data_IF_828603137736
#
_entry.id   IF_828603137736
#
_cell.length_a   1.000
_cell.length_b   1.000
_cell.length_c   1.000
_cell.angle_alpha   90.00
_cell.angle_beta   90.00
_cell.angle_gamma   90.00
#
_symmetry.space_group_name_H-M   'P 1'
#
loop_
_entity.id
_entity.type
_entity.pdbx_description
1 polymer ?
#
# COMPACT_ATOMS: atom_id res chain seq x y z
N UNK A 1 -1.62 -18.52 -52.45
CA UNK A 1 -3.36 -17.92 -51.93
C UNK A 1 -2.43 -17.13 -50.79
N UNK A 2 -2.45 -15.90 -50.85
CA UNK A 2 -2.23 -14.73 -49.58
C UNK A 2 -3.39 -14.90 -48.50
N UNK A 3 -3.68 -15.19 -47.80
CA UNK A 3 -4.83 -15.06 -46.75
C UNK A 3 -4.36 -13.55 -46.04
N UNK A 4 -4.62 -12.42 -46.28
CA UNK A 4 -4.83 -11.36 -45.87
C UNK A 4 -5.55 -11.72 -44.58
N UNK A 5 -4.77 -11.85 -43.20
CA UNK A 5 -5.43 -11.15 -42.40
C UNK A 5 -6.52 -10.42 -42.14
N UNK A 6 -7.89 -10.47 -41.61
CA UNK A 6 -8.49 -9.04 -41.36
C UNK A 6 -8.18 -8.21 -40.56
N UNK A 7 -7.61 -6.85 -40.90
CA UNK A 7 -8.31 -6.36 -39.70
C UNK A 7 -9.08 -5.96 -39.36
N UNK A 8 -9.35 -6.02 -37.98
CA UNK A 8 -10.76 -5.80 -37.01
C UNK A 8 -10.76 -4.14 -36.94
N UNK A 9 -11.29 -3.60 -37.54
CA UNK A 9 -11.28 -1.91 -37.34
C UNK A 9 -12.54 -1.48 -36.67
N UNK A 10 -12.20 -1.62 -35.19
CA UNK A 10 -13.36 -0.69 -34.24
C UNK A 10 -12.72 -0.23 -32.94
N UNK A 11 -11.95 0.41 -33.46
CA UNK A 11 -11.58 1.52 -31.87
C UNK A 11 -10.55 2.90 -32.68
N UNK A 12 -9.39 2.38 -33.19
CA UNK A 12 -7.79 2.55 -33.30
C UNK A 12 -7.37 2.25 -32.03
N UNK A 13 -7.70 1.45 -30.63
CA UNK A 13 -7.36 1.83 -29.46
C UNK A 13 -5.97 0.18 -29.41
N UNK A 14 -4.82 1.16 -29.16
CA UNK A 14 -3.55 -0.18 -29.55
C UNK A 14 -3.24 -0.84 -28.24
N UNK A 15 -3.34 -2.31 -28.80
CA UNK A 15 -3.29 -2.95 -27.06
C UNK A 15 -1.83 -3.22 -26.81
N UNK A 16 -1.65 -3.39 -25.43
CA UNK A 16 -0.37 -3.59 -24.38
C UNK A 16 -0.09 -5.24 -24.59
N UNK A 17 1.16 -5.53 -24.87
CA UNK A 17 1.80 -6.49 -24.89
C UNK A 17 1.51 -7.60 -23.93
N UNK A 18 1.71 -8.87 -24.05
CA UNK A 18 1.22 -10.14 -22.84
C UNK A 18 2.43 -9.59 -21.52
N UNK A 19 3.38 -9.53 -22.20
CA UNK A 19 4.52 -8.99 -21.49
C UNK A 19 5.04 -7.96 -20.65
N UNK A 20 4.53 -6.95 -21.61
CA UNK A 20 4.52 -5.51 -20.26
C UNK A 20 3.25 -6.07 -19.26
N UNK A 21 2.04 -6.99 -19.88
CA UNK A 21 0.87 -6.70 -18.83
C UNK A 21 1.52 -7.01 -17.38
N UNK A 22 2.35 -8.69 -17.67
CA UNK A 22 2.48 -9.09 -16.97
C UNK A 22 3.83 -8.31 -16.11
N UNK A 23 4.56 -7.92 -16.43
CA UNK A 23 5.53 -6.48 -15.69
C UNK A 23 4.66 -5.88 -15.02
N UNK A 24 3.52 -5.21 -15.26
CA UNK A 24 2.71 -4.12 -14.83
C UNK A 24 2.19 -4.91 -13.14
N UNK A 25 1.59 -6.06 -13.51
CA UNK A 25 1.36 -6.54 -12.50
C UNK A 25 2.05 -7.37 -11.67
N UNK A 26 3.38 -7.33 -12.07
CA UNK A 26 4.75 -7.99 -10.90
C UNK A 26 5.02 -6.34 -10.21
N UNK A 27 5.17 -5.33 -10.60
CA UNK A 27 5.39 -3.84 -10.20
C UNK A 27 4.65 -3.51 -9.14
N UNK A 28 3.41 -3.40 -9.32
CA UNK A 28 2.21 -2.90 -8.96
C UNK A 28 1.78 -4.15 -7.90
N UNK A 29 2.78 -5.11 -7.59
CA UNK A 29 2.51 -6.72 -6.57
C UNK A 29 1.34 -6.71 -6.35
N UNK A 30 0.23 -7.13 -7.49
CA UNK A 30 -0.92 -7.17 -7.73
C UNK A 30 -1.99 -6.09 -6.62
N UNK A 31 -1.60 -5.39 -6.22
CA UNK A 31 -2.23 -4.48 -5.42
C UNK A 31 -2.79 -3.30 -6.78
N UNK A 32 -4.35 -2.65 -6.62
CA UNK A 32 -4.61 -1.54 -7.09
C UNK A 32 -3.68 -0.50 -6.77
N UNK A 33 -2.97 0.22 -7.79
CA UNK A 33 -2.42 1.81 -7.52
C UNK A 33 -3.10 2.66 -6.79
N UNK A 34 -4.26 3.10 -7.01
CA UNK A 34 -5.42 3.87 -6.60
C UNK A 34 -5.81 3.47 -5.11
N UNK A 35 -6.07 2.32 -4.93
CA UNK A 35 -7.07 2.06 -3.70
C UNK A 35 -6.39 1.08 -2.77
N UNK A 36 -5.40 0.26 -3.29
CA UNK A 36 -4.43 -0.49 -2.75
C UNK A 36 -5.57 -2.03 -2.38
N UNK A 37 -6.06 -2.26 -3.08
CA UNK A 37 -7.04 -3.48 -2.54
C UNK A 37 -6.41 -4.37 -3.49
N UNK A 38 -6.19 -5.83 -2.92
CA UNK A 38 -5.02 -6.72 -3.04
C UNK A 38 -6.08 -7.48 -4.92
N UNK A 39 -5.71 -7.45 -5.88
CA UNK A 39 -6.26 -8.04 -6.97
C UNK A 39 -5.83 -9.60 -7.43
N UNK A 40 -5.30 -10.63 -6.12
CA UNK A 40 -4.55 -11.15 -6.60
C UNK A 40 -6.02 -12.31 -5.96
N UNK A 41 -6.66 -12.04 -5.26
CA UNK A 41 -7.86 -12.78 -4.41
C UNK A 41 -9.11 -12.06 -4.09
N UNK A 42 -10.25 -12.85 -4.51
CA UNK A 42 -11.41 -12.42 -4.29
C UNK A 42 -11.88 -13.13 -2.47
N UNK A 43 -12.06 -12.30 -1.44
CA UNK A 43 -12.68 -12.66 -0.45
C UNK A 43 -14.05 -13.11 0.08
N UNK A 44 -15.02 -12.39 -1.12
CA UNK A 44 -16.47 -12.82 -1.31
C UNK A 44 -16.13 -14.89 -1.25
N UNK A 45 -15.56 -15.19 -2.25
CA UNK A 45 -15.73 -16.35 -2.40
C UNK A 45 -14.51 -17.59 -2.12
N UNK A 46 -13.54 -16.48 -1.53
CA UNK A 46 -12.26 -17.44 -0.88
C UNK A 46 -11.20 -18.08 -1.92
N UNK A 47 -11.57 -17.53 -3.02
CA UNK A 47 -10.68 -17.93 -4.19
C UNK A 47 -9.84 -17.11 -5.29
N UNK A 48 -8.42 -17.55 -5.42
CA UNK A 48 -7.36 -16.92 -5.75
C UNK A 48 -7.87 -16.32 -7.52
N UNK A 49 -8.03 -15.28 -7.88
CA UNK A 49 -8.34 -14.67 -8.98
C UNK A 49 -7.26 -13.98 -9.51
N UNK A 50 -7.46 -12.81 -10.64
CA UNK A 50 -6.52 -12.11 -11.48
C UNK A 50 -7.87 -11.22 -12.08
N UNK A 51 -8.42 -10.19 -10.98
CA UNK A 51 -9.28 -9.25 -11.33
C UNK A 51 -8.89 -7.50 -11.61
N UNK A 52 -7.59 -7.57 -11.75
CA UNK A 52 -7.45 -6.22 -11.91
C UNK A 52 -6.63 -5.76 -13.76
N UNK A 53 -7.39 -5.07 -14.06
CA UNK A 53 -6.93 -4.28 -15.32
C UNK A 53 -5.65 -3.20 -15.21
N UNK A 54 -5.15 -3.73 -16.85
CA UNK A 54 -4.37 -2.46 -17.52
C UNK A 54 -4.29 -1.54 -17.57
N UNK A 55 -4.78 -0.42 -17.35
CA UNK A 55 -4.80 1.44 -17.40
C UNK A 55 -3.89 2.25 -18.14
N UNK A 56 -4.21 3.00 -19.47
CA UNK A 56 -3.16 3.45 -19.53
C UNK A 56 -3.28 4.72 -18.85
N UNK A 57 -2.31 5.62 -18.65
CA UNK A 57 -2.56 6.74 -17.85
C UNK A 57 -2.67 8.03 -19.03
N UNK A 58 -1.72 8.21 -19.67
CA UNK A 58 -2.55 8.45 -21.35
C UNK A 58 -2.70 7.31 -22.65
N UNK A 59 -3.90 7.98 -22.88
CA UNK A 59 -4.98 6.67 -23.40
C UNK A 59 -4.15 6.05 -24.57
N UNK A 60 -4.23 4.83 -25.35
CA UNK A 60 -3.46 4.20 -26.34
C UNK A 60 -4.37 4.69 -27.76
N UNK A 61 -5.09 6.12 -27.88
CA UNK A 61 -5.91 6.20 -29.05
C UNK A 61 -6.05 7.56 -28.56
N UNK A 62 -5.64 8.96 -29.84
CA UNK A 62 -5.75 10.20 -30.10
C UNK A 62 -7.17 10.74 -29.40
N UNK A 63 -7.82 10.02 -29.51
CA UNK A 63 -9.67 9.60 -28.62
C UNK A 63 -9.73 9.32 -27.59
N UNK A 64 -8.60 9.03 -26.84
CA UNK A 64 -8.72 8.80 -25.44
C UNK A 64 -9.60 9.56 -24.33
N UNK A 65 -9.72 9.57 -23.05
CA UNK A 65 -10.47 10.50 -22.29
C UNK A 65 -9.68 11.68 -21.70
N UNK A 66 -8.20 11.07 -22.42
CA UNK A 66 -7.47 11.61 -21.72
C UNK A 66 -6.00 12.69 -23.21
N UNK A 67 -7.03 12.30 -24.23
CA UNK A 67 -6.12 12.63 -25.34
C UNK A 67 -6.41 14.05 -25.63
N UNK A 68 -5.05 14.81 -25.49
CA UNK A 68 -4.74 16.11 -25.87
C UNK A 68 -4.57 16.41 -27.21
N UNK A 69 -4.43 17.99 -28.05
CA UNK A 69 -3.55 18.24 -29.20
C UNK A 69 -2.19 17.62 -29.65
N UNK A 70 -1.49 17.20 -28.66
CA UNK A 70 -0.47 16.73 -29.11
C UNK A 70 -0.32 14.88 -29.20
N UNK A 71 -1.51 14.47 -28.51
CA UNK A 71 -1.05 12.77 -28.55
C UNK A 71 -1.35 12.26 -30.00
N UNK A 72 -0.23 12.33 -30.54
CA UNK A 72 -0.48 11.67 -32.13
C UNK A 72 -0.35 10.55 -31.79
N UNK A 73 -1.10 9.90 -33.13
CA UNK A 73 -1.13 8.21 -33.42
C UNK A 73 0.70 7.83 -33.27
N UNK A 74 1.21 8.05 -33.63
CA UNK A 74 2.84 7.75 -33.50
C UNK A 74 3.16 7.45 -31.51
N UNK A 75 2.65 8.92 -31.27
CA UNK A 75 2.70 9.62 -29.48
C UNK A 75 2.08 8.12 -28.84
N UNK A 76 0.40 7.79 -29.05
CA UNK A 76 0.13 6.48 -29.07
C UNK A 76 0.71 5.23 -28.88
N UNK A 77 0.98 4.60 -29.87
CA UNK A 77 1.26 3.62 -30.45
C UNK A 77 2.98 3.24 -29.82
N UNK A 78 3.95 4.24 -29.22
CA UNK A 78 5.15 4.79 -28.45
C UNK A 78 4.70 4.08 -26.88
N UNK A 79 3.45 4.74 -26.60
CA UNK A 79 3.10 4.53 -24.84
C UNK A 79 2.07 3.80 -24.60
N UNK A 80 1.90 3.01 -25.77
CA UNK A 80 0.78 1.74 -25.43
C UNK A 80 1.81 0.36 -24.19
N UNK A 81 2.95 0.06 -24.98
CA UNK A 81 3.85 -0.76 -24.77
C UNK A 81 4.73 -0.01 -23.48
N UNK A 82 4.69 1.07 -22.98
CA UNK A 82 5.89 1.66 -22.26
C UNK A 82 4.71 1.85 -20.75
N UNK A 83 5.58 0.91 -20.00
CA UNK A 83 5.22 -0.26 -18.42
C UNK A 83 5.44 1.74 -17.48
N UNK A 84 5.63 2.58 -17.67
CA UNK A 84 5.38 3.85 -17.03
C UNK A 84 4.49 4.85 -17.44
N UNK A 85 3.78 4.22 -18.84
CA UNK A 85 2.32 5.15 -18.63
C UNK A 85 1.18 3.95 -18.49
N UNK A 86 1.34 2.63 -17.79
CA UNK A 86 0.29 1.86 -17.41
C UNK A 86 0.09 1.38 -16.25
N UNK A 87 -0.70 1.74 -15.49
CA UNK A 87 -1.32 1.33 -14.05
C UNK A 87 -2.07 -0.02 -13.61
N UNK A 88 -1.80 -0.80 -12.78
CA UNK A 88 -2.82 -1.31 -12.23
C UNK A 88 -3.79 -0.92 -11.43
N UNK A 89 -4.95 -1.31 -12.24
CA UNK A 89 -6.31 -0.53 -10.81
C UNK A 89 -7.36 -1.42 -11.06
N UNK A 90 -8.26 -1.70 -10.22
CA UNK A 90 -9.56 -2.67 -9.74
C UNK A 90 -10.28 -1.94 -10.60
N UNK A 91 -11.52 -2.47 -11.33
CA UNK A 91 -12.45 -2.39 -12.05
C UNK A 91 -13.77 -1.30 -11.83
N UNK A 92 -13.42 -0.81 -10.86
CA UNK A 92 -14.28 0.26 -10.30
C UNK A 92 -13.58 1.31 -10.07
N UNK A 93 -12.11 1.14 -10.13
CA UNK A 93 -10.78 2.48 -10.08
C UNK A 93 -10.77 2.70 -11.72
N UNK A 94 -10.43 1.73 -12.37
CA UNK A 94 -10.36 1.87 -14.03
C UNK A 94 -12.39 2.29 -14.60
N UNK A 95 -12.94 2.52 -14.00
CA UNK A 95 -14.30 2.97 -14.57
C UNK A 95 -14.45 4.35 -14.34
N UNK A 96 -13.80 4.67 -13.23
CA UNK A 96 -13.87 5.99 -12.59
C UNK A 96 -12.78 6.73 -13.53
N UNK A 97 -11.57 6.32 -13.87
CA UNK A 97 -10.42 7.13 -14.57
C UNK A 97 -11.17 7.12 -15.61
N UNK A 98 -11.75 6.11 -16.64
CA UNK A 98 -12.22 6.00 -17.91
C UNK A 98 -13.15 7.26 -18.29
N UNK A 99 -14.31 7.31 -17.26
CA UNK A 99 -15.27 7.82 -17.21
C UNK A 99 -15.31 9.66 -17.36
N UNK A 100 -14.09 9.98 -16.07
CA UNK A 100 -14.12 11.29 -16.04
C UNK A 100 -12.67 11.82 -16.23
N UNK A 101 -12.26 12.07 -17.28
CA UNK A 101 -10.58 12.21 -17.56
C UNK A 101 -10.12 13.34 -17.03
N UNK A 102 -11.24 14.63 -16.52
CA UNK A 102 -11.19 15.98 -16.34
C UNK A 102 -10.44 15.67 -14.69
N UNK A 103 -11.20 14.80 -13.70
CA UNK A 103 -10.84 14.74 -12.66
C UNK A 103 -9.90 13.82 -12.34
N UNK A 104 -9.19 13.12 -13.46
CA UNK A 104 -7.96 12.17 -13.58
C UNK A 104 -6.96 12.61 -14.85
N UNK A 105 -6.22 13.83 -14.55
CA UNK A 105 -5.76 14.38 -15.55
C UNK A 105 -4.13 13.28 -15.71
N UNK A 106 -3.49 13.41 -16.30
CA UNK A 106 -2.14 13.03 -16.67
C UNK A 106 -1.07 12.46 -15.25
N UNK A 107 -0.90 14.09 -14.73
CA UNK A 107 0.08 14.28 -14.26
C UNK A 107 -0.37 13.64 -12.20
N UNK A 108 -1.35 13.55 -12.12
CA UNK A 108 -2.15 12.71 -11.22
C UNK A 108 -1.73 11.64 -11.12
N UNK A 109 -1.83 10.98 -12.26
CA UNK A 109 -2.12 9.35 -12.28
C UNK A 109 -0.71 9.34 -12.04
N UNK A 110 0.49 9.58 -13.31
CA UNK A 110 1.87 9.52 -13.03
C UNK A 110 2.41 10.00 -11.66
N UNK A 111 1.89 11.06 -11.13
CA UNK A 111 2.52 11.15 -9.82
C UNK A 111 2.25 9.75 -8.96
N UNK A 112 0.95 8.55 -8.97
CA UNK A 112 0.03 8.52 -7.98
C UNK A 112 1.00 6.85 -8.57
N UNK A 113 0.77 6.62 -9.87
CA UNK A 113 1.71 5.81 -10.24
C UNK A 113 2.95 5.44 -9.60
N UNK A 114 4.13 6.52 -9.58
CA UNK A 114 4.99 6.32 -9.68
C UNK A 114 5.56 6.18 -7.93
N UNK A 115 4.74 7.29 -7.30
CA UNK A 115 4.46 7.26 -6.07
C UNK A 115 4.01 5.44 -5.01
N UNK A 116 3.25 5.02 -6.05
CA UNK A 116 2.86 3.12 -5.56
C UNK A 116 3.95 2.57 -5.67
N UNK A 117 4.84 2.25 -7.18
CA UNK A 117 5.84 1.56 -7.29
C UNK A 117 7.01 1.68 -6.21
N UNK A 118 7.40 3.44 -5.81
CA UNK A 118 8.03 3.91 -4.99
C UNK A 118 7.82 3.14 -3.61
N UNK A 119 6.91 2.67 -3.45
CA UNK A 119 6.31 2.42 -1.69
C UNK A 119 6.73 0.89 -2.12
N UNK A 120 6.22 0.40 -3.38
CA UNK A 120 6.45 -1.47 -3.36
C UNK A 120 7.83 -1.75 -3.30
N UNK A 121 8.71 -0.88 -3.73
CA UNK A 121 10.29 -1.21 -4.50
C UNK A 121 10.73 -0.48 -2.77
N UNK A 122 10.49 0.42 -1.90
CA UNK A 122 10.84 0.28 -1.04
C UNK A 122 10.45 -0.96 0.16
N UNK A 123 9.65 -1.22 -0.14
CA UNK A 123 9.40 -2.87 0.68
C UNK A 123 9.89 -3.75 0.53
N UNK A 124 10.07 -3.86 -0.53
CA UNK A 124 10.74 -4.96 -1.39
C UNK A 124 12.34 -5.20 -1.24
N UNK A 125 12.65 -3.70 -1.09
CA UNK A 125 14.54 -3.69 -1.08
C UNK A 125 14.95 -3.64 0.13
N UNK A 126 14.48 -3.86 1.39
CA UNK A 126 14.39 -4.23 2.74
C UNK A 126 14.01 -5.32 3.40
N UNK A 127 14.95 -6.34 2.92
CA UNK A 127 14.28 -7.68 2.92
C UNK A 127 14.82 -7.93 4.55
N UNK A 128 13.72 -7.38 5.31
CA UNK A 128 13.87 -7.84 7.20
C UNK A 128 13.00 -8.84 7.33
N UNK A 129 14.01 -10.55 7.45
CA UNK A 129 12.85 -11.10 8.62
C UNK A 129 12.32 -11.32 9.56
N UNK A 130 12.69 -9.86 10.32
CA UNK A 130 12.95 -9.73 11.65
C UNK A 130 11.58 -9.40 12.36
N UNK A 131 11.23 -10.42 12.90
CA UNK A 131 10.02 -10.20 13.07
C UNK A 131 9.80 -9.52 14.79
N UNK A 132 9.21 -8.48 14.85
CA UNK A 132 9.02 -7.10 15.50
C UNK A 132 7.61 -7.53 15.89
N UNK A 133 7.33 -7.15 17.77
CA UNK A 133 5.95 -7.13 18.77
C UNK A 133 5.98 -5.66 18.27
N UNK A 134 4.92 -5.22 18.04
CA UNK A 134 4.93 -3.63 18.17
C UNK A 134 4.33 -3.13 19.07
N UNK A 135 4.98 -2.47 19.52
CA UNK A 135 4.25 -1.36 21.20
C UNK A 135 4.32 -0.20 21.11
N UNK A 136 3.11 0.46 21.06
CA UNK A 136 2.52 1.66 21.08
C UNK A 136 2.41 2.30 22.51
N UNK A 137 3.13 3.21 22.90
CA UNK A 137 3.24 3.91 24.17
C UNK A 137 2.53 5.06 24.19
N UNK A 138 1.46 5.74 24.83
CA UNK A 138 0.92 6.95 24.10
C UNK A 138 0.70 7.48 26.02
N UNK A 139 0.74 8.87 26.16
CA UNK A 139 0.04 9.83 27.29
C UNK A 139 -1.02 10.96 26.86
N UNK A 140 -1.28 11.34 27.96
CA UNK A 140 -2.27 12.26 27.77
C UNK A 140 -1.34 13.67 27.72
N UNK A 141 -1.92 14.51 26.81
CA UNK A 141 -1.42 16.11 26.75
C UNK A 141 -2.59 16.79 27.20
N UNK A 142 -2.61 16.98 28.99
CA UNK A 142 -3.50 17.43 29.48
C UNK A 142 -4.79 15.91 30.05
N UNK A 143 -5.75 16.50 29.42
CA UNK A 143 -7.06 15.80 29.08
C UNK A 143 -7.04 15.52 28.05
N UNK A 144 -6.48 15.29 27.23
CA UNK A 144 -6.48 14.94 25.60
C UNK A 144 -5.28 14.10 25.48
N UNK A 145 -5.43 12.35 24.97
CA UNK A 145 -4.55 11.26 24.54
C UNK A 145 -4.30 11.80 24.21
N UNK A 146 -2.85 11.74 23.59
CA UNK A 146 -1.91 12.11 22.25
C UNK A 146 -2.41 10.31 21.66
N UNK A 147 -3.40 9.69 20.50
CA UNK A 147 -3.05 8.73 19.96
C UNK A 147 -2.67 8.54 18.66
N UNK A 148 -1.48 7.47 18.76
CA UNK A 148 -1.14 6.88 17.71
C UNK A 148 -1.44 5.80 16.81
N UNK A 149 -1.84 5.47 15.78
CA UNK A 149 -2.48 5.19 15.17
C UNK A 149 -1.83 3.56 15.07
N UNK A 150 -2.34 2.31 15.48
CA UNK A 150 -1.87 1.26 14.62
C UNK A 150 -1.03 1.15 13.06
N UNK A 151 -1.83 1.52 12.46
CA UNK A 151 -1.38 1.57 11.05
C UNK A 151 -0.07 2.45 10.90
N UNK A 152 0.05 3.57 11.53
CA UNK A 152 1.04 4.21 11.45
C UNK A 152 1.99 3.46 11.84
N UNK A 153 2.24 2.91 13.02
CA UNK A 153 3.21 2.05 13.55
C UNK A 153 4.02 0.90 12.63
N UNK A 154 2.53 0.27 12.64
CA UNK A 154 2.90 -0.59 11.34
C UNK A 154 3.66 -0.58 9.65
N UNK A 155 3.70 0.67 9.52
CA UNK A 155 3.95 1.19 8.08
C UNK A 155 5.26 1.39 8.93
N UNK A 156 5.56 2.16 9.51
CA UNK A 156 7.55 2.84 9.93
C UNK A 156 7.98 1.25 10.19
N UNK A 157 7.32 0.16 10.75
CA UNK A 157 7.97 -1.28 10.71
C UNK A 157 8.13 -1.32 9.18
N UNK A 158 7.28 -1.67 8.10
CA UNK A 158 7.74 -2.18 7.03
C UNK A 158 8.64 -1.28 6.46
N UNK A 159 8.74 0.16 6.55
CA UNK A 159 9.96 0.53 6.02
C UNK A 159 11.41 0.49 6.52
N UNK A 160 11.04 -0.25 7.92
CA UNK A 160 12.39 -0.81 8.01
C UNK A 160 12.76 -1.78 7.97
N UNK A 161 11.88 -2.80 7.35
CA UNK A 161 11.89 -4.10 6.81
C UNK A 161 11.24 -5.19 8.17
N UNK A 162 10.88 -4.72 8.95
CA UNK A 162 10.27 -5.39 10.46
C UNK A 162 8.89 -5.63 9.98
N UNK A 163 8.24 -7.03 10.23
CA UNK A 163 7.56 -8.02 9.92
C UNK A 163 6.63 -7.97 11.22
N UNK A 164 5.17 -7.06 11.53
CA UNK A 164 4.83 -7.55 12.64
C UNK A 164 4.03 -8.69 13.10
N UNK A 165 4.77 -9.07 14.51
CA UNK A 165 4.13 -10.47 14.49
C UNK A 165 3.01 -10.94 14.62
N UNK A 166 2.09 -9.53 15.25
CA UNK A 166 1.24 -9.47 16.21
C UNK A 166 0.26 -8.11 16.13
N UNK A 167 -0.86 -8.10 16.53
CA UNK A 167 -1.48 -6.85 17.18
C UNK A 167 -0.67 -5.82 18.04
N UNK A 168 -0.52 -4.71 17.86
CA UNK A 168 -0.09 -4.00 18.42
C UNK A 168 -0.04 -4.00 20.35
N UNK A 169 0.76 -3.96 20.81
CA UNK A 169 0.26 -3.60 22.11
C UNK A 169 0.46 -2.48 22.98
N UNK A 170 -1.07 -1.83 23.17
CA UNK A 170 -0.64 -0.29 23.20
C UNK A 170 -1.05 -0.40 25.02
N UNK A 171 0.19 0.63 25.32
CA UNK A 171 0.12 0.76 26.61
C UNK A 171 0.10 2.44 26.63
N UNK A 172 -1.14 2.90 27.69
CA UNK A 172 -1.81 4.10 27.87
C UNK A 172 -1.27 5.00 29.02
N UNK A 173 -0.84 5.42 29.11
CA UNK A 173 -0.02 5.62 30.78
C UNK A 173 -1.06 6.30 31.05
N UNK A 174 -2.06 5.99 32.71
CA UNK A 174 -3.03 6.94 33.36
C UNK A 174 -2.59 8.31 33.70
N UNK A 175 -3.81 8.90 33.88
CA UNK A 175 -3.74 10.89 34.41
C UNK A 175 -2.66 10.94 35.85
N UNK A 176 -1.94 11.79 35.63
CA UNK A 176 -1.08 11.75 37.05
C UNK A 176 -2.08 12.12 37.78
N UNK A 177 -1.98 11.60 39.00
CA UNK A 177 -2.30 12.48 40.40
C UNK A 177 -2.39 13.65 40.74
N UNK A 178 -3.10 13.76 42.10
CA UNK A 178 -2.88 15.21 42.38
C UNK A 178 -1.56 15.74 43.06
N UNK A 179 -0.89 14.70 43.44
CA UNK A 179 1.27 14.85 43.58
C UNK A 179 1.56 15.22 42.07
N UNK A 180 0.90 14.81 40.97
CA UNK A 180 1.43 14.79 39.66
C UNK A 180 2.47 13.60 39.52
N UNK A 181 3.53 14.25 38.31
CA UNK A 181 4.40 12.78 38.28
C UNK A 181 5.06 12.82 38.61
N UNK A 182 4.79 12.42 40.09
CA UNK A 182 5.90 12.22 41.39
C UNK A 182 6.50 10.73 41.09
N UNK A 183 7.51 10.84 42.38
CA UNK A 183 8.17 8.86 41.79
C UNK A 183 7.31 7.65 42.17
N UNK A 184 6.21 8.20 42.77
CA UNK A 184 5.13 6.95 43.13
C UNK A 184 4.25 6.65 41.64
N UNK A 185 4.03 7.71 40.89
CA UNK A 185 3.38 7.93 39.38
C UNK A 185 4.35 6.67 38.67
N UNK A 186 5.43 7.46 38.17
CA UNK A 186 6.69 6.93 37.78
C UNK A 186 6.96 4.71 38.12
N UNK A 187 6.70 4.95 39.17
CA UNK A 187 6.46 3.38 39.92
C UNK A 187 5.22 2.61 39.32
N UNK A 188 4.14 3.39 39.09
CA UNK A 188 2.92 2.80 38.80
C UNK A 188 3.26 2.44 37.26
N UNK A 189 3.82 3.60 36.46
CA UNK A 189 4.03 3.14 35.00
C UNK A 189 4.97 2.29 34.59
N UNK A 190 5.77 2.13 35.60
CA UNK A 190 6.84 1.06 35.19
C UNK A 190 6.28 -0.14 35.10
N UNK A 191 5.47 -0.40 36.18
CA UNK A 191 4.91 -1.94 36.80
C UNK A 191 4.02 -2.01 35.70
N UNK A 192 3.08 -1.11 35.36
CA UNK A 192 1.95 -0.96 34.14
C UNK A 192 2.93 -1.51 32.83
N UNK A 193 4.11 -1.38 32.50
CA UNK A 193 4.57 -1.10 31.36
C UNK A 193 5.13 -3.27 31.04
N UNK A 194 5.54 -3.12 32.34
CA UNK A 194 6.03 -4.17 33.28
C UNK A 194 5.24 -5.77 32.59
N UNK A 195 3.82 -5.05 33.33
CA UNK A 195 2.65 -6.13 33.40
C UNK A 195 1.85 -6.23 31.64
N UNK A 196 1.86 -5.67 30.85
CA UNK A 196 1.48 -5.01 29.75
C UNK A 196 2.26 -5.82 29.03
N UNK A 197 3.61 -5.50 29.11
CA UNK A 197 4.66 -6.52 28.07
C UNK A 197 4.93 -7.72 28.70
N UNK A 198 4.85 -8.34 29.74
CA UNK A 198 4.49 -9.38 30.29
C UNK A 198 3.76 -10.47 29.54
N UNK A 199 2.69 -9.98 29.77
CA UNK A 199 1.26 -10.08 29.38
C UNK A 199 1.12 -10.39 27.81
N UNK A 200 1.83 -9.51 27.38
CA UNK A 200 1.98 -9.66 25.41
C UNK A 200 2.82 -9.88 24.94
N UNK A 201 4.21 -10.45 25.72
CA UNK A 201 5.12 -11.24 25.32
C UNK A 201 5.06 -12.42 25.65
N UNK A 202 4.39 -13.20 27.06
CA UNK A 202 4.09 -14.20 27.85
C UNK A 202 3.06 -15.13 26.51
N UNK A 203 2.70 -14.38 25.77
CA UNK A 203 1.35 -15.45 25.05
C UNK A 203 2.32 -15.13 23.48
N UNK A 204 3.52 -14.68 23.39
CA UNK A 204 3.84 -14.69 21.72
C UNK A 204 5.47 -14.92 21.30
N UNK A 205 5.95 -16.05 22.54
CA UNK A 205 7.18 -16.32 21.94
C UNK A 205 6.92 -16.97 20.74
N UNK A 206 7.87 -16.88 20.15
CA UNK A 206 8.64 -17.67 18.48
C UNK A 206 8.64 -18.94 18.78
N UNK A 207 8.07 -19.94 17.67
CA UNK A 207 8.18 -21.42 17.37
C UNK A 207 9.15 -21.80 17.73
N UNK A 208 10.73 -21.06 17.99
CA UNK A 208 12.03 -21.37 17.87
C UNK A 208 13.07 -21.11 19.46
N UNK A 209 12.01 -20.15 20.36
CA UNK A 209 12.54 -19.33 21.36
C UNK A 209 12.90 -18.71 21.05
N UNK A 210 13.44 -18.14 19.68
CA UNK A 210 13.82 -16.62 19.86
C UNK A 210 13.07 -15.46 20.40
N UNK A 211 13.78 -14.87 21.46
CA UNK A 211 13.67 -13.23 22.08
C UNK A 211 12.77 -12.56 20.71
N UNK A 212 11.70 -12.07 20.15
CA UNK A 212 11.21 -11.47 19.33
C UNK A 212 11.87 -9.85 19.47
N UNK A 213 11.70 -9.10 18.43
CA UNK A 213 12.54 -7.52 18.60
C UNK A 213 11.32 -6.77 18.79
N UNK A 214 11.64 -5.89 19.51
CA UNK A 214 10.56 -4.65 19.97
C UNK A 214 10.23 -3.60 19.13
N UNK A 215 9.38 -3.02 18.35
CA UNK A 215 9.86 -2.11 17.57
C UNK A 215 8.57 -1.22 18.23
N UNK A 216 9.06 -0.11 18.75
CA UNK A 216 8.42 0.61 20.03
C UNK A 216 8.14 2.76 19.13
N UNK A 217 6.85 3.03 19.83
CA UNK A 217 6.92 4.13 19.37
C UNK A 217 5.90 4.59 20.53
N UNK A 218 6.55 5.93 20.98
CA UNK A 218 5.44 6.55 21.89
C UNK A 218 5.59 8.39 22.08
N UNK A 219 4.93 8.46 23.23
CA UNK A 219 5.02 10.16 23.28
C UNK A 219 5.18 10.46 24.63
#
# INVERSE_FOLDING_TARGET
MNAKKKADDSSGRFNTSPEVRTLVWIRAAGHCELCGTDLTHDFRIGTTMKWGEVAHILPASPKGPRGNATHSVEEALARTNDSENLMLLCPGCHDRVDRDGDNYPEDDLSGLHSACLTRIRLAASTPGEERAIPVIVQSQHHQTLVAIPAQALLTAMSAEGLTAQCHPVTVVFPEPSSRGRDAGYWQAIKDLITEKLEAGLARRGGQFGDKPALAMVGL
#
